data_IF_179098853728
#
_entry.id   IF_179098853728
#
_cell.length_a   1.000
_cell.length_b   1.000
_cell.length_c   1.000
_cell.angle_alpha   90.00
_cell.angle_beta   90.00
_cell.angle_gamma   90.00
#
_symmetry.space_group_name_H-M   'P 1'
#
loop_
_entity.id
_entity.type
_entity.pdbx_description
1 polymer ?
#
# COMPACT_ATOMS: atom_id res chain seq x y z
N UNK A 1 -43.98 -19.57 33.41
CA UNK A 1 -43.38 -18.73 33.26
C UNK A 1 -41.81 -18.73 33.03
N UNK A 2 -40.81 -19.71 34.11
CA UNK A 2 -39.52 -19.74 33.70
C UNK A 2 -38.94 -19.85 32.18
N UNK A 3 -39.56 -20.96 31.69
CA UNK A 3 -38.91 -21.42 30.48
C UNK A 3 -39.55 -19.99 29.02
N UNK A 4 -40.10 -19.02 29.27
CA UNK A 4 -40.22 -17.67 28.30
C UNK A 4 -38.93 -16.73 28.33
N UNK A 5 -38.01 -17.04 29.76
CA UNK A 5 -37.22 -16.05 29.58
C UNK A 5 -36.26 -16.76 29.88
N UNK A 6 -36.11 -17.70 29.73
CA UNK A 6 -35.13 -18.05 28.94
C UNK A 6 -34.12 -18.36 27.42
N UNK A 7 -35.59 -18.21 26.55
CA UNK A 7 -35.98 -18.17 25.15
C UNK A 7 -35.48 -16.63 24.75
N UNK A 8 -35.80 -16.04 25.16
CA UNK A 8 -35.60 -14.22 25.20
C UNK A 8 -34.18 -14.13 25.59
N UNK A 9 -33.17 -14.99 26.62
CA UNK A 9 -32.15 -14.62 26.78
C UNK A 9 -30.94 -15.01 25.92
N UNK A 10 -31.60 -16.32 25.04
CA UNK A 10 -30.68 -17.08 24.06
C UNK A 10 -30.65 -16.66 22.36
N UNK A 11 -31.62 -15.59 22.73
CA UNK A 11 -31.88 -14.48 21.16
C UNK A 11 -30.82 -13.75 21.45
N UNK A 12 -30.48 -12.93 22.27
CA UNK A 12 -29.46 -11.90 23.00
C UNK A 12 -28.53 -11.97 22.52
N UNK A 13 -27.75 -13.30 22.18
CA UNK A 13 -26.28 -13.54 22.37
C UNK A 13 -25.82 -13.87 20.52
N UNK A 14 -27.29 -13.93 19.76
CA UNK A 14 -26.98 -14.22 18.22
C UNK A 14 -26.97 -13.14 17.82
N UNK A 15 -26.37 -12.14 18.13
CA UNK A 15 -25.99 -10.66 17.19
C UNK A 15 -24.98 -11.08 16.40
N UNK A 16 -24.43 -11.98 15.76
CA UNK A 16 -23.25 -12.02 15.27
C UNK A 16 -22.97 -10.82 14.40
N UNK A 17 -21.84 -9.62 15.43
CA UNK A 17 -21.40 -8.86 14.42
C UNK A 17 -21.06 -8.95 13.68
N UNK A 18 -21.62 -9.00 12.26
CA UNK A 18 -21.53 -9.28 10.83
C UNK A 18 -20.16 -7.91 10.79
N UNK A 19 -18.96 -8.68 10.48
CA UNK A 19 -17.83 -7.60 10.29
C UNK A 19 -18.22 -7.44 8.83
N UNK A 20 -17.90 -6.01 8.61
CA UNK A 20 -18.47 -4.76 7.41
C UNK A 20 -17.65 -5.69 6.63
N UNK A 21 -18.30 -5.86 5.60
CA UNK A 21 -17.49 -6.49 4.34
C UNK A 21 -16.70 -5.65 3.62
N UNK A 22 -15.28 -5.63 3.73
CA UNK A 22 -13.95 -5.05 3.00
C UNK A 22 -14.67 -4.71 1.65
N UNK A 23 -14.85 -3.31 1.15
CA UNK A 23 -15.28 -3.43 -0.35
C UNK A 23 -14.15 -3.39 -1.04
N UNK A 24 -12.81 -2.46 -0.73
CA UNK A 24 -11.71 -2.08 -1.24
C UNK A 24 -10.74 -2.39 -0.49
N UNK A 25 -9.68 -2.75 -1.03
CA UNK A 25 -8.12 -2.63 0.00
C UNK A 25 -7.14 -2.62 -1.55
N UNK A 26 -6.91 -0.84 -1.11
CA UNK A 26 -5.64 -0.18 -2.04
C UNK A 26 -4.68 -0.34 -0.71
N UNK A 27 -3.16 -1.14 -1.47
CA UNK A 27 -1.99 -0.78 -0.91
C UNK A 27 -0.97 0.00 -1.88
N UNK A 28 -0.69 1.36 -1.25
CA UNK A 28 0.45 1.94 -2.27
C UNK A 28 1.81 1.92 -1.77
N UNK A 29 3.04 1.45 -2.37
CA UNK A 29 4.53 1.77 -2.05
C UNK A 29 5.00 2.76 -2.49
N UNK A 30 5.35 3.69 -2.30
CA UNK A 30 6.01 4.82 -2.89
C UNK A 30 7.32 4.34 -2.37
N UNK A 31 8.20 4.88 -3.38
CA UNK A 31 9.92 4.79 -2.82
C UNK A 31 10.52 5.80 -3.89
N UNK A 32 11.42 6.50 -3.04
CA UNK A 32 12.72 6.98 -3.62
C UNK A 32 13.37 6.66 -4.53
N UNK A 33 14.01 6.96 -4.89
CA UNK A 33 15.74 6.50 -6.32
C UNK A 33 15.71 4.91 -5.48
N UNK A 34 17.36 4.51 -5.92
CA UNK A 34 18.26 3.91 -4.78
C UNK A 34 17.46 3.60 -3.63
N UNK A 35 16.63 3.15 -3.41
CA UNK A 35 16.06 2.74 -1.95
C UNK A 35 16.56 2.50 -0.55
N UNK A 36 16.33 4.39 -0.14
CA UNK A 36 16.70 5.04 1.02
C UNK A 36 15.56 5.14 1.81
N UNK A 37 14.21 5.06 1.25
CA UNK A 37 12.93 5.81 1.61
C UNK A 37 11.84 5.20 1.45
N UNK A 38 11.55 4.08 2.16
CA UNK A 38 10.09 3.78 1.61
C UNK A 38 9.05 4.13 2.61
N UNK A 39 7.32 4.33 1.63
CA UNK A 39 6.63 4.34 2.25
C UNK A 39 5.63 3.98 1.80
N UNK A 40 4.55 3.41 2.91
CA UNK A 40 3.71 2.47 2.56
C UNK A 40 2.15 3.19 3.16
N UNK A 41 1.19 3.33 2.53
CA UNK A 41 -0.41 3.70 2.84
C UNK A 41 -0.56 2.26 2.75
N UNK A 42 -1.80 1.53 3.43
CA UNK A 42 -3.05 0.77 2.76
C UNK A 42 -4.23 1.21 3.60
N UNK A 43 -4.92 1.61 2.44
CA UNK A 43 -6.38 2.17 2.50
C UNK A 43 -7.51 0.82 2.51
N UNK A 44 -8.30 0.94 3.35
CA UNK A 44 -9.35 -0.40 3.13
C UNK A 44 -10.61 0.60 3.67
N UNK A 45 -11.39 0.11 3.18
CA UNK A 45 -12.64 1.03 2.71
C UNK A 45 -14.37 -0.38 3.25
N UNK A 46 -14.89 0.05 3.91
CA UNK A 46 -16.22 -0.58 4.01
C UNK A 46 -17.40 0.82 2.98
N UNK A 47 -18.50 -0.08 3.60
CA UNK A 47 -19.76 1.24 3.28
C UNK A 47 -19.86 2.10 3.92
N UNK A 48 -19.28 2.06 5.20
CA UNK A 48 -19.86 3.18 6.42
C UNK A 48 -18.22 4.02 6.65
N UNK A 49 -16.85 3.05 6.49
CA UNK A 49 -16.04 3.62 6.59
C UNK A 49 -14.73 3.67 5.80
N UNK A 50 -13.70 4.69 6.26
CA UNK A 50 -12.19 4.49 5.42
C UNK A 50 -11.20 4.47 6.41
N UNK A 51 -10.58 3.14 6.62
CA UNK A 51 -9.50 3.07 7.50
C UNK A 51 -8.10 3.66 6.41
N UNK A 52 -7.08 4.47 6.75
CA UNK A 52 -6.00 4.71 6.02
C UNK A 52 -5.07 3.97 6.83
N UNK A 53 -3.66 3.68 7.24
CA UNK A 53 -2.92 3.26 7.94
C UNK A 53 -1.35 3.76 6.62
N UNK A 54 -0.97 4.65 7.58
CA UNK A 54 0.55 4.92 7.18
C UNK A 54 1.67 4.04 7.53
N UNK A 55 2.85 4.07 6.86
CA UNK A 55 4.09 3.06 7.34
C UNK A 55 5.05 4.05 6.98
N UNK A 56 6.10 4.49 7.62
CA UNK A 56 7.37 5.25 7.04
C UNK A 56 8.43 3.93 6.92
N UNK A 57 9.71 3.74 6.43
CA UNK A 57 10.43 2.95 7.05
C UNK A 57 11.76 4.01 7.62
N UNK A 58 11.64 3.58 8.69
CA UNK A 58 12.92 4.21 9.80
C UNK A 58 14.51 3.94 9.78
N UNK A 59 14.35 2.64 9.62
CA UNK A 59 15.54 2.17 9.48
C UNK A 59 15.91 0.40 9.15
N UNK A 60 16.18 -0.27 8.85
CA UNK A 60 16.32 -1.71 8.69
C UNK A 60 17.61 -2.11 9.30
N UNK A 61 17.27 -3.11 10.56
CA UNK A 61 18.51 -3.93 11.38
C UNK A 61 19.75 -4.52 10.72
N UNK A 62 20.45 -4.38 10.13
CA UNK A 62 21.31 -5.10 8.64
C UNK A 62 22.40 -5.88 9.91
N UNK A 63 22.60 -5.58 10.83
CA UNK A 63 22.88 -6.21 12.15
C UNK A 63 22.54 -7.89 11.88
N UNK A 64 21.37 -7.40 12.67
CA UNK A 64 20.64 -9.13 12.71
C UNK A 64 20.58 -9.50 11.81
N UNK A 65 19.87 -8.94 10.34
CA UNK A 65 19.65 -9.09 8.88
C UNK A 65 20.83 -10.07 9.08
N UNK A 66 22.44 -9.83 9.03
CA UNK A 66 23.32 -10.02 8.01
C UNK A 66 23.92 -11.35 9.33
N UNK A 67 23.17 -12.04 10.65
CA UNK A 67 23.35 -12.97 11.21
C UNK A 67 21.98 -13.85 11.06
N UNK A 68 21.08 -13.76 10.21
CA UNK A 68 19.70 -14.70 10.05
C UNK A 68 20.26 -15.96 9.14
N UNK A 69 20.40 -16.84 9.65
CA UNK A 69 20.84 -18.21 8.29
C UNK A 69 19.97 -17.94 7.12
N UNK A 70 18.72 -17.62 7.10
CA UNK A 70 17.63 -17.56 6.07
C UNK A 70 18.26 -16.37 5.36
N UNK A 71 18.45 -14.99 5.83
CA UNK A 71 19.21 -13.82 5.06
C UNK A 71 20.29 -14.38 4.37
N UNK A 72 21.35 -14.87 5.00
CA UNK A 72 22.17 -15.57 4.44
C UNK A 72 22.31 -16.54 3.01
N UNK A 73 21.68 -17.51 3.66
CA UNK A 73 21.28 -19.02 2.37
C UNK A 73 20.72 -17.87 1.12
N UNK A 74 19.61 -16.91 1.41
CA UNK A 74 19.15 -16.30 0.49
C UNK A 74 20.31 -15.32 -0.55
N UNK A 75 21.13 -15.13 0.22
CA UNK A 75 22.24 -14.01 -0.13
C UNK A 75 23.07 -14.47 -1.12
N UNK A 76 23.25 -16.07 -0.22
CA UNK A 76 24.15 -16.97 -1.01
C UNK A 76 23.55 -17.75 -2.34
N UNK A 77 22.13 -17.95 -2.51
CA UNK A 77 21.91 -18.59 -4.06
C UNK A 77 21.49 -17.27 -4.20
N UNK A 78 21.28 -15.83 -4.18
CA UNK A 78 21.76 -14.87 -5.40
C UNK A 78 22.83 -14.84 -5.89
N UNK A 79 24.14 -15.04 -5.11
CA UNK A 79 26.00 -14.98 -5.32
C UNK A 79 25.83 -15.73 -6.55
N UNK A 80 25.21 -17.06 -6.40
CA UNK A 80 25.38 -18.46 -7.41
C UNK A 80 24.73 -18.39 -8.28
N UNK A 81 23.59 -17.48 -8.20
CA UNK A 81 22.96 -17.52 -9.36
C UNK A 81 23.31 -16.56 -10.22
N UNK A 82 22.78 -16.89 -11.80
CA UNK A 82 23.15 -15.77 -12.76
C UNK A 82 22.27 -14.55 -13.22
N UNK A 83 21.29 -14.42 -11.85
CA UNK A 83 20.61 -13.28 -11.91
C UNK A 83 21.10 -11.90 -12.09
N UNK A 84 21.94 -11.95 -12.14
CA UNK A 84 22.64 -10.39 -12.75
C UNK A 84 22.24 -10.06 -13.92
N UNK A 85 22.67 -11.86 -14.70
CA UNK A 85 22.57 -11.54 -16.36
C UNK A 85 21.14 -11.99 -16.70
N UNK A 86 20.06 -11.99 -15.86
CA UNK A 86 18.49 -12.32 -15.84
C UNK A 86 17.57 -11.55 -14.96
N UNK A 87 17.76 -10.40 -14.61
CA UNK A 87 16.87 -10.31 -13.45
C UNK A 87 15.54 -10.45 -13.68
N UNK A 88 14.96 -10.16 -14.94
CA UNK A 88 13.53 -10.28 -15.15
C UNK A 88 13.03 -11.41 -15.02
N UNK A 89 13.80 -12.86 -14.80
CA UNK A 89 13.53 -14.46 -14.83
C UNK A 89 12.68 -14.05 -13.57
N UNK A 90 11.94 -15.58 -13.76
CA UNK A 90 11.09 -15.50 -12.46
C UNK A 90 11.44 -16.33 -11.44
N UNK A 91 12.83 -17.13 -11.48
CA UNK A 91 13.49 -17.44 -10.68
C UNK A 91 13.67 -15.71 -9.98
N UNK A 92 14.17 -14.60 -10.69
CA UNK A 92 14.77 -13.32 -10.22
C UNK A 92 13.82 -12.63 -9.46
N UNK A 93 12.33 -12.85 -9.62
CA UNK A 93 11.32 -12.15 -9.59
C UNK A 93 11.10 -13.04 -7.76
N UNK A 94 11.04 -14.51 -8.07
CA UNK A 94 11.01 -15.31 -6.51
C UNK A 94 12.08 -14.83 -5.80
N UNK A 95 13.29 -14.57 -5.98
CA UNK A 95 14.41 -13.88 -5.21
C UNK A 95 14.21 -12.57 -4.47
N UNK A 96 14.10 -11.47 -5.37
CA UNK A 96 13.58 -10.25 -4.68
C UNK A 96 12.47 -10.42 -3.68
N UNK A 97 11.17 -11.40 -4.40
CA UNK A 97 10.53 -11.15 -2.93
C UNK A 97 11.26 -12.03 -1.65
N UNK A 98 11.38 -13.12 -2.07
CA UNK A 98 12.10 -13.84 -0.33
C UNK A 98 12.62 -12.46 0.27
N UNK A 99 14.12 -12.28 -0.43
CA UNK A 99 14.65 -11.00 -0.15
C UNK A 99 14.32 -9.85 0.53
N UNK A 100 13.49 -9.40 0.17
CA UNK A 100 12.00 -8.31 0.51
C UNK A 100 11.25 -9.14 1.60
N UNK A 101 10.81 -9.90 1.72
CA UNK A 101 10.30 -10.85 2.93
C UNK A 101 10.91 -10.86 4.19
N UNK A 102 12.33 -11.11 3.68
CA UNK A 102 13.50 -11.44 4.84
C UNK A 102 13.41 -9.94 5.44
N UNK A 103 13.54 -8.80 4.75
CA UNK A 103 14.58 -7.54 4.73
C UNK A 103 13.28 -7.00 5.81
N UNK A 104 12.06 -6.97 5.53
CA UNK A 104 10.73 -6.64 5.92
C UNK A 104 10.38 -7.18 7.67
N UNK A 105 11.07 -8.31 7.72
CA UNK A 105 11.53 -8.76 9.22
C UNK A 105 12.46 -7.70 10.31
N UNK A 106 13.22 -7.35 9.59
CA UNK A 106 14.11 -6.43 10.11
C UNK A 106 14.35 -4.92 9.87
N UNK A 107 12.55 -4.50 9.75
CA UNK A 107 12.32 -2.84 9.09
C UNK A 107 12.22 -2.82 10.29
N UNK A 108 12.41 -1.40 10.83
CA UNK A 108 11.41 -0.63 12.17
C UNK A 108 10.57 0.74 10.98
N UNK A 109 9.27 0.76 11.47
CA UNK A 109 8.57 1.58 10.52
C UNK A 109 7.89 2.41 11.78
N UNK A 110 7.61 3.60 11.97
CA UNK A 110 7.01 4.67 12.31
C UNK A 110 5.80 4.17 11.49
N UNK A 111 4.36 4.04 12.44
CA UNK A 111 2.92 4.10 11.58
C UNK A 111 1.89 4.59 12.32
N UNK A 112 1.37 5.66 11.79
CA UNK A 112 -0.15 6.19 12.08
C UNK A 112 -1.23 5.47 11.40
N UNK A 113 -2.42 5.80 11.59
CA UNK A 113 -3.69 5.42 11.01
C UNK A 113 -4.62 6.45 11.33
N UNK A 114 -5.86 6.80 10.30
CA UNK A 114 -6.98 7.51 10.21
C UNK A 114 -7.95 6.80 9.80
N UNK A 115 -9.04 7.01 10.58
CA UNK A 115 -10.43 7.02 10.53
C UNK A 115 -11.12 7.75 9.61
N UNK A 116 -11.86 7.23 8.69
CA UNK A 116 -12.72 8.84 8.21
C UNK A 116 -13.97 7.89 7.81
N UNK A 117 -15.19 8.80 8.47
CA UNK A 117 -16.68 8.57 7.76
C UNK A 117 -16.82 8.77 6.65
N UNK A 118 -17.64 7.64 5.58
CA UNK A 118 -17.48 7.58 3.93
C UNK A 118 -18.29 9.37 4.32
N UNK A 119 -19.36 9.18 5.17
CA UNK A 119 -20.38 10.38 4.62
C UNK A 119 -19.54 11.53 4.53
N UNK A 120 -18.48 12.23 5.88
CA UNK A 120 -17.96 13.20 5.51
C UNK A 120 -17.20 13.37 4.56
N UNK A 121 -16.39 12.28 3.99
CA UNK A 121 -15.42 12.64 3.24
C UNK A 121 -15.77 11.64 1.93
N UNK A 122 -17.31 11.97 1.00
CA UNK A 122 -17.78 11.54 0.04
C UNK A 122 -16.94 11.55 -0.91
N UNK A 123 -15.82 13.12 -1.25
CA UNK A 123 -15.14 13.05 -2.50
C UNK A 123 -13.91 12.15 -2.49
N UNK A 124 -13.73 11.90 -1.55
CA UNK A 124 -12.72 11.30 -1.22
C UNK A 124 -13.04 9.37 -1.20
N UNK A 125 -14.00 9.20 -0.91
CA UNK A 125 -14.88 7.96 -1.36
C UNK A 125 -14.73 7.02 -2.62
N UNK A 126 -15.44 8.33 -3.17
CA UNK A 126 -15.59 8.55 -5.03
C UNK A 126 -14.50 8.14 -5.26
N UNK A 127 -13.77 8.99 -5.29
CA UNK A 127 -11.96 8.77 -5.44
C UNK A 127 -11.48 7.48 -5.23
N UNK A 128 -11.63 6.61 -4.34
CA UNK A 128 -11.14 5.32 -4.05
C UNK A 128 -12.43 4.75 -5.03
N UNK A 129 -13.78 4.57 -5.36
CA UNK A 129 -14.48 3.62 -6.46
C UNK A 129 -13.95 4.09 -7.69
N UNK A 130 -13.87 5.23 -8.34
CA UNK A 130 -13.01 5.61 -9.26
C UNK A 130 -12.04 4.96 -9.63
N UNK A 131 -10.85 5.07 -8.83
CA UNK A 131 -9.48 4.11 -8.49
C UNK A 131 -9.87 2.31 -9.03
N UNK A 132 -10.67 1.85 -7.92
CA UNK A 132 -10.86 0.38 -8.52
C UNK A 132 -11.75 -0.02 -9.84
N UNK A 133 -12.60 0.58 -9.69
CA UNK A 133 -13.03 0.66 -11.27
C UNK A 133 -12.23 0.42 -12.34
N UNK A 134 -11.55 1.51 -12.19
CA UNK A 134 -10.57 1.55 -13.54
C UNK A 134 -10.01 0.30 -14.30
N UNK A 135 -10.16 0.60 -14.80
CA UNK A 135 -9.45 -0.85 -15.90
C UNK A 135 -7.80 -0.10 -15.88
N UNK A 136 -7.50 -1.47 -16.05
CA UNK A 136 -5.69 -1.62 -15.68
C UNK A 136 -5.14 -0.60 -17.02
N UNK A 137 -5.90 -0.85 -18.24
CA UNK A 137 -5.41 -0.26 -19.20
C UNK A 137 -5.62 1.34 -19.26
N UNK A 138 -6.65 1.81 -18.55
CA UNK A 138 -6.97 3.36 -18.19
C UNK A 138 -6.22 3.90 -17.39
N UNK A 139 -5.51 3.11 -16.00
CA UNK A 139 -4.80 3.76 -15.23
C UNK A 139 -3.08 3.22 -15.84
N UNK A 140 -3.03 2.32 -16.92
CA UNK A 140 -1.77 2.85 -17.37
C UNK A 140 -1.17 3.35 -18.59
N UNK A 141 -2.73 4.44 -18.78
CA UNK A 141 -2.76 5.30 -20.56
C UNK A 141 -1.73 6.14 -20.44
N UNK A 142 -0.67 6.04 -20.23
CA UNK A 142 0.73 6.82 -20.56
C UNK A 142 -0.17 7.74 -21.04
N UNK A 143 -0.02 9.41 -20.83
CA UNK A 143 0.15 10.54 -22.07
C UNK A 143 1.35 10.20 -22.76
N UNK A 144 0.83 9.93 -23.90
CA UNK A 144 2.07 9.64 -24.95
C UNK A 144 3.41 10.48 -25.36
N UNK A 145 2.98 11.48 -24.69
CA UNK A 145 3.97 12.36 -25.36
C UNK A 145 5.47 12.87 -24.32
N UNK A 146 5.56 11.95 -23.32
CA UNK A 146 7.09 12.06 -22.34
C UNK A 146 7.82 10.93 -22.00
N UNK A 147 7.86 10.19 -22.77
CA UNK A 147 8.81 8.83 -23.02
C UNK A 147 10.15 9.28 -22.12
N UNK A 148 10.83 10.16 -22.68
CA UNK A 148 12.22 10.51 -22.57
C UNK A 148 12.91 11.33 -20.98
N UNK A 149 12.19 11.27 -20.47
CA UNK A 149 13.00 12.41 -19.22
C UNK A 149 12.56 11.71 -18.04
N UNK A 150 11.84 10.30 -17.54
CA UNK A 150 11.59 10.26 -16.40
C UNK A 150 12.40 9.13 -15.79
N UNK A 151 13.96 8.90 -16.04
CA UNK A 151 14.60 7.78 -15.18
C UNK A 151 14.70 8.41 -14.07
N UNK A 152 14.10 9.24 -13.04
CA UNK A 152 14.74 9.83 -11.93
C UNK A 152 13.18 10.41 -11.53
N UNK A 153 13.05 9.51 -10.19
CA UNK A 153 11.68 10.44 -9.25
C UNK A 153 11.41 8.98 -8.76
N UNK A 154 10.24 9.85 -7.80
CA UNK A 154 9.13 8.79 -7.14
C UNK A 154 8.53 7.37 -8.04
N UNK A 155 9.09 6.45 -7.42
CA UNK A 155 8.08 5.08 -7.73
C UNK A 155 7.01 4.67 -6.91
N UNK A 156 6.20 4.43 -7.25
CA UNK A 156 4.63 4.53 -6.71
C UNK A 156 4.33 2.64 -7.12
N UNK A 157 4.05 1.45 -6.65
CA UNK A 157 3.63 0.23 -6.40
C UNK A 157 2.54 0.26 -5.91
N UNK A 158 1.11 -0.09 -6.37
CA UNK A 158 -0.14 -0.25 -6.30
C UNK A 158 -0.62 -1.90 -5.88
N UNK A 159 -1.36 -1.88 -5.21
CA UNK A 159 -2.00 -2.84 -5.65
C UNK A 159 -3.25 -2.80 -4.76
N UNK A 160 -4.31 -3.37 -5.87
CA UNK A 160 -5.67 -3.16 -5.88
C UNK A 160 -6.08 -4.77 -5.14
N UNK A 161 -6.58 -5.12 -4.01
CA UNK A 161 -7.56 -6.07 -3.92
C UNK A 161 -9.03 -5.93 -3.78
N UNK A 162 -9.78 -6.67 -4.44
CA UNK A 162 -11.49 -6.80 -4.38
C UNK A 162 -11.80 -8.10 -3.70
N UNK A 163 -12.67 -8.10 -2.92
CA UNK A 163 -13.02 -9.19 -1.84
C UNK A 163 -12.18 -10.18 -1.59
N UNK A 164 -11.04 -9.67 -1.08
CA UNK A 164 -9.59 -10.81 -0.50
C UNK A 164 -8.66 -10.72 -1.74
N UNK A 165 -9.26 -10.94 -2.80
CA UNK A 165 -8.10 -11.56 -3.89
C UNK A 165 -7.51 -10.28 -4.65
N UNK A 166 -6.29 -10.28 -5.04
CA UNK A 166 -5.32 -9.43 -5.74
C UNK A 166 -5.74 -8.95 -6.50
N UNK A 167 -6.38 -8.01 -7.66
CA UNK A 167 -6.88 -7.69 -8.68
C UNK A 167 -6.23 -6.99 -9.61
N UNK A 168 -5.06 -6.07 -9.45
CA UNK A 168 -4.84 -5.33 -10.26
C UNK A 168 -3.32 -4.99 -9.43
N UNK A 169 -2.00 -5.26 -9.97
CA UNK A 169 -0.44 -4.56 -9.43
C UNK A 169 0.37 -3.45 -10.50
N UNK A 170 0.16 -2.54 -10.00
CA UNK A 170 0.41 -1.18 -11.46
C UNK A 170 1.78 -0.81 -10.57
N UNK A 171 2.44 -0.41 -11.38
CA UNK A 171 3.89 0.87 -10.95
C UNK A 171 3.82 1.66 -11.83
N UNK A 172 3.81 2.74 -11.11
CA UNK A 172 4.15 4.25 -11.72
C UNK A 172 5.42 4.81 -11.39
N UNK A 173 6.30 5.17 -12.56
CA UNK A 173 7.41 6.06 -12.47
C UNK A 173 6.96 7.79 -12.48
N UNK A 174 7.32 8.54 -11.42
CA UNK A 174 7.19 10.16 -10.88
C UNK A 174 5.81 10.11 -11.80
N UNK A 175 4.60 9.77 -10.96
CA UNK A 175 3.18 9.81 -11.32
C UNK A 175 2.92 11.48 -10.70
N UNK A 176 2.27 12.08 -12.01
CA UNK A 176 1.95 13.11 -11.77
C UNK A 176 0.59 13.40 -12.51
N UNK A 177 0.11 14.99 -12.43
CA UNK A 177 -1.26 15.41 -12.91
C UNK A 177 -1.27 15.31 -14.49
N UNK A 178 -0.44 15.80 -15.33
CA UNK A 178 -0.35 15.42 -16.31
C UNK A 178 -0.31 13.77 -17.13
N UNK A 179 0.48 12.86 -16.40
CA UNK A 179 0.96 11.36 -16.53
C UNK A 179 0.14 10.82 -16.30
N UNK A 180 -0.32 10.78 -15.08
CA UNK A 180 -0.96 9.95 -14.84
C UNK A 180 -2.10 10.14 -13.37
N UNK A 181 -3.43 11.25 -13.66
CA UNK A 181 -3.52 11.94 -12.86
C UNK A 181 -4.64 11.39 -11.69
N UNK A 182 -5.07 10.40 -12.45
CA UNK A 182 -5.56 9.17 -11.41
C UNK A 182 -4.78 8.67 -9.70
N UNK A 183 -3.69 8.18 -10.02
CA UNK A 183 -2.95 7.95 -9.06
C UNK A 183 -2.55 9.28 -8.47
N UNK A 184 -1.55 9.92 -9.19
CA UNK A 184 -1.66 11.43 -8.92
C UNK A 184 -2.97 12.22 -7.59
N UNK A 185 -3.48 12.23 -8.15
CA UNK A 185 -4.96 12.85 -7.01
C UNK A 185 -5.17 11.98 -6.43
N UNK A 186 -5.12 10.59 -6.15
CA UNK A 186 -5.21 9.56 -5.10
C UNK A 186 -4.07 9.67 -3.88
N UNK A 187 -2.93 9.54 -4.15
CA UNK A 187 -1.65 9.99 -3.55
C UNK A 187 -1.64 11.22 -2.86
N UNK A 188 -2.10 11.81 -3.46
CA UNK A 188 -2.15 13.70 -3.11
C UNK A 188 -2.97 13.49 -1.89
N UNK A 189 -4.54 13.22 -2.67
CA UNK A 189 -5.42 13.51 -1.07
C UNK A 189 -4.91 12.54 -0.03
N UNK A 190 -4.89 11.14 0.16
CA UNK A 190 -4.84 10.48 0.58
C UNK A 190 -3.70 11.72 1.62
N UNK A 191 -2.50 11.29 1.05
CA UNK A 191 -1.76 12.54 2.16
C UNK A 191 -1.90 13.65 2.72
N UNK A 192 -3.05 14.05 2.09
CA UNK A 192 -3.40 15.61 2.44
C UNK A 192 -4.30 15.36 3.59
N UNK A 193 -5.10 14.27 3.38
CA UNK A 193 -5.85 13.97 4.91
C UNK A 193 -5.14 13.62 5.79
N UNK A 194 -3.82 13.35 5.94
CA UNK A 194 -3.55 13.19 7.25
C UNK A 194 -2.35 14.57 7.78
N UNK A 195 -2.32 15.09 6.63
CA UNK A 195 -1.20 16.49 6.59
C UNK A 195 -2.45 17.29 7.91
N UNK A 196 -3.70 17.63 7.08
CA UNK A 196 -4.72 18.38 7.94
C UNK A 196 -4.71 18.34 9.21
N UNK A 197 -4.52 16.83 9.53
CA UNK A 197 -4.96 16.63 11.13
C UNK A 197 -3.91 16.49 11.80
N UNK A 198 -2.84 15.83 11.15
CA UNK A 198 -1.43 15.98 12.02
C UNK A 198 -0.61 16.95 11.38
N UNK A 199 -0.52 18.06 11.71
CA UNK A 199 0.90 19.00 11.43
C UNK A 199 1.67 18.94 11.62
N UNK A 200 3.13 18.58 11.47
CA UNK A 200 4.53 18.68 11.90
C UNK A 200 4.53 16.76 12.73
N UNK A 201 3.87 16.04 11.41
CA UNK A 201 3.91 15.09 11.35
C UNK A 201 5.25 14.33 10.40
N UNK A 202 5.35 12.87 10.68
CA UNK A 202 6.43 12.10 9.73
C UNK A 202 6.19 12.19 8.45
N UNK A 203 4.46 12.56 7.85
CA UNK A 203 4.25 13.03 6.45
C UNK A 203 4.39 14.35 5.97
N UNK A 204 5.28 15.15 6.41
CA UNK A 204 5.35 16.58 6.07
C UNK A 204 6.05 16.35 4.67
N UNK A 205 5.91 17.49 3.90
CA UNK A 205 5.86 17.76 2.07
C UNK A 205 7.29 17.41 1.89
N UNK A 206 8.02 17.97 2.71
CA UNK A 206 9.58 17.79 2.51
C UNK A 206 9.59 16.53 2.44
N UNK A 207 9.32 15.11 2.69
CA UNK A 207 9.46 13.91 3.33
C UNK A 207 8.98 12.96 2.30
N UNK A 208 7.84 13.13 1.58
CA UNK A 208 7.11 12.66 0.26
C UNK A 208 7.17 13.31 -0.58
N UNK A 209 7.85 13.97 -2.03
CA UNK A 209 7.60 14.55 -2.68
C UNK A 209 6.72 14.19 -4.17
N UNK A 210 5.30 14.22 -3.67
CA UNK A 210 4.53 13.76 -4.73
C UNK A 210 4.23 15.60 -5.84
N UNK A 211 4.70 15.76 -6.67
CA UNK A 211 4.95 16.34 -7.74
C UNK A 211 2.85 17.03 -8.52
#
# INVERSE_FOLDING_TARGET
>A
MKQTLLLALLLLTATCFAQPSEKHRIHLTVSQGFGSEIFNILISQTSEDTKIVYSKLDSVNKEMASRDKEVINVMNLYAKSNYLDKPNSVEGEKFEQELKKLLLKYSFYTRDSLLLKSNDNKEYSILLDQFHLASKESLEEIAKLNRAGALTGPIVEVKLNSEGETSKVLTYISPGSDKHPLIYKLVSETLNLYRKRHPNSFLEKDHIPVY
#
